data_IF_289933254983
#
_entry.id   IF_289933254983
#
_cell.length_a   1.000
_cell.length_b   1.000
_cell.length_c   1.000
_cell.angle_alpha   90.00
_cell.angle_beta   90.00
_cell.angle_gamma   90.00
#
_symmetry.space_group_name_H-M   'P 1'
#
loop_
_entity.id
_entity.type
_entity.pdbx_description
1 polymer ?
#
# COMPACT_ATOMS: atom_id res chain seq x y z
N UNK A 1 21.11 -18.35 -9.61
CA UNK A 1 20.61 -18.27 -10.47
C UNK A 1 19.32 -17.65 -9.42
N UNK A 2 19.49 -16.31 -9.60
CA UNK A 2 18.16 -15.57 -8.71
C UNK A 2 17.23 -15.14 -9.20
N UNK A 3 16.07 -15.89 -8.94
CA UNK A 3 14.43 -15.80 -9.21
C UNK A 3 14.45 -14.25 -9.61
N UNK A 4 14.92 -13.68 -10.35
CA UNK A 4 14.51 -12.26 -10.62
C UNK A 4 12.49 -12.53 -10.84
N UNK A 5 11.65 -12.64 -10.04
CA UNK A 5 10.23 -12.66 -9.95
C UNK A 5 9.36 -11.21 -10.83
N UNK A 6 9.48 -11.43 -11.98
CA UNK A 6 8.75 -11.10 -13.08
C UNK A 6 8.59 -9.49 -12.74
N UNK A 7 7.74 -9.33 -11.99
CA UNK A 7 6.92 -8.21 -11.19
C UNK A 7 8.09 -7.42 -10.73
N UNK A 8 9.27 -7.48 -10.38
CA UNK A 8 10.17 -6.32 -10.04
C UNK A 8 11.13 -5.95 -11.11
N UNK A 9 11.22 -6.79 -12.21
CA UNK A 9 12.03 -6.71 -12.96
C UNK A 9 10.74 -5.36 -14.17
N UNK A 10 9.51 -5.70 -13.87
CA UNK A 10 8.55 -4.78 -14.82
C UNK A 10 8.44 -4.19 -14.33
N UNK A 11 8.62 -3.78 -13.04
CA UNK A 11 8.56 -2.69 -11.97
C UNK A 11 9.73 -1.64 -11.98
N UNK A 12 11.12 -2.16 -12.97
CA UNK A 12 12.03 -1.62 -13.07
C UNK A 12 12.77 -1.21 -11.50
N UNK A 13 12.33 -2.21 -10.41
CA UNK A 13 13.12 -2.34 -9.71
C UNK A 13 14.58 -2.95 -9.16
N UNK A 14 15.68 -2.25 -8.82
CA UNK A 14 17.06 -2.23 -8.56
C UNK A 14 17.04 -3.13 -7.67
N UNK A 15 17.58 -4.37 -7.50
CA UNK A 15 18.37 -5.27 -6.77
C UNK A 15 19.89 -5.27 -6.47
N UNK A 16 20.27 -4.68 -6.96
CA UNK A 16 22.21 -4.98 -6.74
C UNK A 16 22.40 -3.50 -6.04
N UNK A 17 24.20 -3.85 -5.97
CA UNK A 17 24.64 -2.34 -5.70
C UNK A 17 24.04 -1.40 -6.52
N UNK A 18 25.06 0.02 -6.32
CA UNK A 18 25.14 0.67 -5.05
C UNK A 18 23.90 0.66 -4.58
N UNK A 19 23.56 0.49 -2.74
CA UNK A 19 22.55 0.86 -2.20
C UNK A 19 21.93 2.57 -2.33
N UNK A 20 20.53 2.59 -2.28
CA UNK A 20 19.86 4.11 -2.57
C UNK A 20 20.60 4.86 -1.10
N UNK A 21 20.75 6.02 -2.07
CA UNK A 21 21.46 7.40 -0.86
C UNK A 21 20.08 7.49 0.27
N UNK A 22 20.18 8.16 1.77
CA UNK A 22 19.64 8.75 2.34
C UNK A 22 17.89 9.50 1.41
N UNK A 23 18.85 10.89 0.92
CA UNK A 23 17.91 11.28 -0.05
C UNK A 23 17.01 10.39 -0.91
N UNK A 24 17.61 9.71 -1.78
CA UNK A 24 16.50 8.90 -3.17
C UNK A 24 15.36 8.03 -2.15
N UNK A 25 15.71 7.83 -0.86
CA UNK A 25 15.24 6.87 -0.31
C UNK A 25 13.75 7.92 0.21
N UNK A 26 14.13 8.95 0.77
CA UNK A 26 13.47 10.28 1.44
C UNK A 26 12.54 10.75 0.14
N UNK A 27 13.12 10.82 -0.49
CA UNK A 27 12.36 11.56 -1.98
C UNK A 27 11.41 10.41 -2.34
N UNK A 28 11.70 9.04 -2.91
CA UNK A 28 10.71 8.27 -3.44
C UNK A 28 9.90 7.89 -1.99
N UNK A 29 10.01 7.76 -0.67
CA UNK A 29 8.69 7.87 0.31
C UNK A 29 7.73 8.86 0.40
N UNK A 30 8.49 9.89 0.00
CA UNK A 30 7.24 11.55 0.29
C UNK A 30 6.56 10.78 -0.92
N UNK A 31 6.94 10.74 -1.86
CA UNK A 31 6.48 10.69 -3.20
C UNK A 31 5.03 9.24 -2.92
N UNK A 32 5.37 8.37 -2.78
CA UNK A 32 4.76 7.11 -2.15
C UNK A 32 3.59 7.24 -2.00
N UNK A 33 4.13 8.42 -0.42
CA UNK A 33 3.15 8.15 0.77
C UNK A 33 1.93 9.28 -0.04
N UNK A 34 2.40 10.89 -0.79
CA UNK A 34 1.76 11.45 -0.87
C UNK A 34 0.56 10.78 -2.16
N UNK A 35 1.02 9.95 -3.20
CA UNK A 35 0.19 9.26 -3.90
C UNK A 35 -0.51 8.22 -3.39
N UNK A 36 -0.11 7.50 -2.37
CA UNK A 36 -0.70 6.37 -1.78
C UNK A 36 -2.42 6.93 -1.14
N UNK A 37 -1.75 8.12 -0.20
CA UNK A 37 -3.01 8.65 0.36
C UNK A 37 -4.05 9.25 -0.53
N UNK A 38 -3.63 9.81 -1.55
CA UNK A 38 -4.50 10.50 -2.23
C UNK A 38 -5.39 9.45 -3.05
N UNK A 39 -4.96 8.59 -3.54
CA UNK A 39 -6.01 7.44 -4.55
C UNK A 39 -6.58 6.22 -3.27
N UNK A 40 -6.18 6.24 -2.13
CA UNK A 40 -6.63 5.39 -1.21
C UNK A 40 -7.70 5.93 -0.61
N UNK A 41 -7.73 7.04 -0.41
CA UNK A 41 -8.77 8.56 -0.16
C UNK A 41 -10.14 8.20 -0.99
N UNK A 42 -9.84 7.98 -2.38
CA UNK A 42 -10.53 8.28 -3.38
C UNK A 42 -11.33 6.86 -3.65
N UNK A 43 -10.30 6.12 -3.36
CA UNK A 43 -10.99 4.63 -3.89
C UNK A 43 -12.06 4.01 -2.13
N UNK A 44 -11.36 4.82 -1.18
CA UNK A 44 -12.02 3.91 -0.11
C UNK A 44 -13.50 5.42 0.17
N UNK A 45 -13.44 6.39 -0.26
CA UNK A 45 -14.87 7.11 -0.32
C UNK A 45 -15.78 6.34 -1.60
N UNK A 46 -15.61 5.89 -2.65
CA UNK A 46 -16.18 5.53 -3.42
C UNK A 46 -16.80 3.87 -3.14
N UNK A 47 -15.98 3.34 -2.13
CA UNK A 47 -16.51 2.28 -1.26
C UNK A 47 -17.30 2.45 -0.43
N UNK A 48 -17.75 3.67 -0.11
CA UNK A 48 -18.39 4.17 0.79
C UNK A 48 -19.47 4.77 0.59
N UNK A 49 -19.78 4.85 -1.23
CA UNK A 49 -21.12 5.07 -1.85
C UNK A 49 -22.19 3.64 -1.53
N UNK A 50 -23.04 4.26 -1.78
CA UNK A 50 -24.64 2.72 -1.27
C UNK A 50 -24.13 1.67 -2.12
N UNK A 51 -23.78 1.25 -2.90
CA UNK A 51 -23.46 -0.13 -3.47
C UNK A 51 -22.06 -0.64 -3.21
N UNK A 52 -20.96 0.40 -3.27
CA UNK A 52 -19.81 0.00 -2.84
C UNK A 52 -19.70 -0.54 -1.21
N UNK A 53 -20.44 -0.05 -0.10
CA UNK A 53 -20.48 0.20 1.08
C UNK A 53 -21.82 -1.13 1.39
N UNK A 54 -22.59 -1.66 0.96
CA UNK A 54 -23.19 -2.88 1.18
C UNK A 54 -22.67 -4.02 0.44
N UNK A 55 -21.57 -3.95 -0.99
CA UNK A 55 -21.61 -5.51 -1.29
C UNK A 55 -19.83 -5.82 -1.11
N UNK A 56 -19.27 -4.56 -0.53
CA UNK A 56 -17.85 -4.86 -0.27
C UNK A 56 -17.36 -4.39 0.94
N UNK A 57 -18.06 -3.13 1.10
CA UNK A 57 -16.87 -2.00 2.57
C UNK A 57 -17.49 -2.25 3.68
N UNK A 58 -18.92 -3.10 3.75
CA UNK A 58 -19.37 -3.41 5.37
C UNK A 58 -19.17 -4.55 5.67
N UNK A 59 -18.07 -5.58 5.65
CA UNK A 59 -17.37 -6.47 5.90
C UNK A 59 -15.98 -5.65 6.90
N UNK A 60 -15.48 -5.34 6.42
CA UNK A 60 -14.32 -3.89 6.71
C UNK A 60 -15.19 -3.32 8.23
N UNK A 61 -16.39 -2.85 8.35
CA UNK A 61 -16.90 -2.23 9.10
C UNK A 61 -17.38 -2.80 10.09
N UNK A 62 -17.48 -3.80 10.20
CA UNK A 62 -18.30 -4.79 10.76
C UNK A 62 -17.84 -5.00 12.30
N UNK A 63 -16.37 -4.60 12.52
CA UNK A 63 -15.73 -4.20 13.77
C UNK A 63 -15.70 -3.39 14.52
N UNK A 64 -16.83 -2.60 15.27
CA UNK A 64 -16.84 -1.15 15.76
C UNK A 64 -15.73 -0.77 17.05
N UNK A 65 -15.10 -2.12 17.13
CA UNK A 65 -14.05 -1.51 18.47
C UNK A 65 -12.30 -1.43 17.74
N UNK A 66 -12.07 -0.16 18.09
CA UNK A 66 -10.37 -0.07 17.36
C UNK A 66 -10.06 -1.75 17.68
N UNK A 67 -8.91 -2.02 17.13
CA UNK A 67 -8.29 -3.30 16.93
C UNK A 67 -7.43 -3.14 15.63
N UNK A 68 -5.94 -3.28 15.74
CA UNK A 68 -5.11 -3.45 14.43
C UNK A 68 -5.58 -4.84 13.53
N UNK A 69 -5.90 -5.88 14.30
CA UNK A 69 -6.28 -6.87 13.71
C UNK A 69 -7.95 -6.77 12.38
N UNK A 70 -8.44 -5.67 12.25
CA UNK A 70 -9.62 -5.34 11.60
C UNK A 70 -8.35 -4.78 10.52
N UNK A 71 -8.02 -4.13 10.58
CA UNK A 71 -7.38 -3.90 9.44
C UNK A 71 -6.86 -4.44 7.83
N UNK A 72 -7.24 -6.10 7.92
CA UNK A 72 -7.28 -6.79 7.09
C UNK A 72 -8.04 -7.76 7.19
N UNK A 73 -8.88 -7.54 7.75
CA UNK A 73 -10.67 -8.09 8.01
C UNK A 73 -11.55 -7.17 7.00
N UNK A 74 -11.41 -7.71 5.78
CA UNK A 74 -11.98 -6.98 4.96
C UNK A 74 -12.91 -8.29 3.76
N UNK A 75 -13.54 -7.57 2.70
CA UNK A 75 -13.65 -8.69 1.83
C UNK A 75 -12.59 -8.19 0.40
N UNK A 76 -12.64 -9.67 0.00
CA UNK A 76 -11.24 -9.62 -0.75
C UNK A 76 -11.16 -8.95 -1.82
N UNK A 77 -12.20 -8.05 -2.21
CA UNK A 77 -12.37 -6.87 -3.26
C UNK A 77 -11.57 -5.74 -2.97
N UNK A 78 -12.05 -5.39 -1.67
CA UNK A 78 -11.58 -4.49 -0.87
C UNK A 78 -10.28 -4.23 -1.05
N UNK A 79 -9.47 -5.46 -0.09
CA UNK A 79 -8.13 -6.09 -0.26
C UNK A 79 -7.23 -5.80 -1.37
N UNK A 80 -7.94 -6.04 -2.59
CA UNK A 80 -7.20 -5.95 -3.68
C UNK A 80 -7.40 -4.40 -4.30
N UNK A 81 -8.92 -3.69 -4.67
CA UNK A 81 -8.47 -2.39 -4.45
C UNK A 81 -7.98 -1.06 -3.37
N UNK A 82 -8.00 -1.55 -2.60
CA UNK A 82 -7.13 -0.95 -1.27
C UNK A 82 -5.41 -1.01 -1.04
N UNK A 83 -5.19 -2.17 -1.79
CA UNK A 83 -3.50 -2.49 -2.28
C UNK A 83 -2.93 -1.78 -3.29
N UNK A 84 -3.80 -1.09 -4.68
CA UNK A 84 -3.62 -0.88 -5.74
C UNK A 84 -2.62 0.43 -5.64
N UNK A 85 -3.19 1.31 -4.57
CA UNK A 85 -2.39 2.57 -4.04
C UNK A 85 -1.34 2.45 -3.90
N UNK A 86 -0.39 1.29 -3.20
CA UNK A 86 0.54 1.42 -2.76
C UNK A 86 1.52 0.93 -3.65
N UNK A 87 1.46 -0.16 -4.86
CA UNK A 87 1.88 -0.19 -5.70
C UNK A 87 1.61 0.98 -6.61
N UNK A 88 1.48 1.67 -6.83
CA UNK A 88 1.47 2.79 -7.86
C UNK A 88 2.83 3.92 -7.90
N UNK A 89 3.24 4.44 -6.63
CA UNK A 89 4.05 5.19 -6.07
C UNK A 89 5.79 4.78 -7.03
N UNK A 90 5.57 3.17 -6.33
CA UNK A 90 6.90 2.31 -6.66
C UNK A 90 6.74 2.07 -8.47
N UNK A 91 5.83 1.89 -8.51
CA UNK A 91 5.69 1.50 -10.28
C UNK A 91 5.98 3.02 -11.22
N UNK A 92 5.76 4.33 -10.67
CA UNK A 92 5.95 5.38 -11.82
C UNK A 92 7.32 5.92 -11.18
N UNK A 93 7.83 5.89 -9.85
CA UNK A 93 9.11 5.78 -9.80
C UNK A 93 9.88 4.96 -8.71
N UNK A 94 10.57 4.03 -9.92
CA UNK A 94 11.58 2.93 -9.63
C UNK A 94 12.03 3.16 -8.16
N UNK A 95 12.38 2.15 -7.96
CA UNK A 95 13.28 2.41 -6.64
C UNK A 95 14.58 1.17 -6.59
N UNK A 96 15.42 0.99 -5.39
CA UNK A 96 15.85 -0.24 -4.88
C UNK A 96 15.02 -1.08 -4.02
N UNK A 97 15.56 -2.34 -3.51
CA UNK A 97 14.59 -3.30 -3.68
C UNK A 97 14.24 -3.53 -1.92
N UNK A 98 15.37 -2.30 -1.32
CA UNK A 98 15.51 -2.26 0.19
C UNK A 98 14.21 -0.91 0.66
N UNK A 99 14.74 0.37 -0.19
CA UNK A 99 13.36 1.02 -0.37
C UNK A 99 11.93 0.75 -0.07
N UNK A 100 11.53 -0.43 -1.56
CA UNK A 100 10.20 -0.80 -1.26
C UNK A 100 9.91 -1.86 -0.41
N UNK A 101 11.14 -2.72 0.50
CA UNK A 101 10.72 -2.95 1.80
C UNK A 101 10.41 -2.33 2.96
N UNK A 102 11.10 -1.34 2.61
CA UNK A 102 11.29 -0.17 3.90
C UNK A 102 9.79 0.64 3.36
N UNK A 103 9.22 1.01 2.59
CA UNK A 103 7.72 1.26 2.25
C UNK A 103 6.95 0.53 2.25
N UNK A 104 6.64 -0.73 1.88
CA UNK A 104 5.41 -1.83 2.68
C UNK A 104 5.64 -2.02 3.54
N UNK A 105 6.75 -1.94 4.75
CA UNK A 105 7.35 -2.03 5.76
C UNK A 105 6.09 -0.57 7.09
N UNK A 106 6.56 0.17 6.56
CA UNK A 106 5.36 1.64 6.98
C UNK A 106 4.13 1.63 6.67
N UNK A 107 3.70 1.28 5.57
CA UNK A 107 1.95 0.67 4.83
C UNK A 107 1.56 -0.01 5.94
N UNK A 108 1.80 -0.91 6.54
CA UNK A 108 1.64 -2.17 7.01
C UNK A 108 1.80 -1.24 8.48
N UNK A 109 2.58 -0.84 9.22
CA UNK A 109 2.41 -0.21 10.70
C UNK A 109 1.36 1.09 10.44
N UNK A 110 1.47 1.52 9.38
CA UNK A 110 0.24 2.90 9.51
C UNK A 110 -0.99 2.14 9.41
N UNK A 111 -1.16 1.39 8.50
CA UNK A 111 -2.69 0.53 8.64
C UNK A 111 -3.36 0.16 9.85
N UNK A 112 -2.26 -0.45 10.53
CA UNK A 112 -2.84 -1.07 12.15
C UNK A 112 -2.95 0.20 12.46
N UNK A 113 -1.88 1.18 12.95
CA UNK A 113 -2.29 2.25 13.64
C UNK A 113 -3.74 3.29 13.30
N UNK A 114 -3.73 3.49 12.39
CA UNK A 114 -5.20 4.23 11.93
C UNK A 114 -6.54 3.22 12.66
N UNK A 115 -6.16 1.80 12.55
CA UNK A 115 -7.48 0.99 13.01
C UNK A 115 -7.31 0.71 14.77
N UNK A 116 -6.11 1.20 15.08
CA UNK A 116 -6.00 0.76 16.67
C UNK A 116 -6.50 2.11 17.43
N UNK A 117 -7.49 2.85 17.31
CA UNK A 117 -8.13 3.93 18.35
C UNK A 117 -7.02 5.16 18.35
#
# INVERSE_FOLDING_TARGET
MVYHTTVYQMMGTRMGLPLPSVNEVAAQLLVYSLMEDYLSYWIHRLLHTKWGYEKIHRVHHEFTAPTGFAMSYSHWAENLALSVPALVGPSIVPCHITTHWLWFTFRLIEGINIHSG
#
